data_IF_610254774108
#
_entry.id   IF_610254774108
#
_cell.length_a   1.000
_cell.length_b   1.000
_cell.length_c   1.000
_cell.angle_alpha   90.00
_cell.angle_beta   90.00
_cell.angle_gamma   90.00
#
_symmetry.space_group_name_H-M   'P 1'
#
loop_
_entity.id
_entity.type
_entity.pdbx_description
1 polymer ?
#
# COMPACT_ATOMS: atom_id res chain seq x y z
N UNK A 1 -10.09 -11.87 -0.32
CA UNK A 1 -8.84 -11.28 -0.73
C UNK A 1 -8.84 -9.66 -0.70
N UNK A 2 -8.03 -9.25 0.11
CA UNK A 2 -7.99 -7.65 1.07
C UNK A 2 -6.87 -6.79 0.20
N UNK A 3 -6.91 -5.61 0.55
CA UNK A 3 -5.88 -4.56 0.30
C UNK A 3 -5.45 -3.96 1.61
N UNK A 4 -6.12 -4.42 3.10
CA UNK A 4 -5.70 -4.42 4.14
C UNK A 4 -4.64 -5.17 4.48
N UNK A 5 -3.86 -4.32 4.92
CA UNK A 5 -2.54 -5.05 5.74
C UNK A 5 -2.75 -5.11 7.05
N UNK A 6 -3.24 -4.53 7.60
CA UNK A 6 -3.73 -4.29 9.16
C UNK A 6 -4.29 -5.45 9.37
N UNK A 7 -5.29 -5.74 8.44
CA UNK A 7 -6.12 -7.35 8.64
C UNK A 7 -5.02 -8.60 8.74
N UNK A 8 -3.65 -8.62 7.61
CA UNK A 8 -3.03 -9.13 7.71
C UNK A 8 -2.17 -9.87 8.86
N UNK A 9 -2.26 -8.86 9.94
CA UNK A 9 -1.13 -9.08 10.83
C UNK A 9 -2.43 -9.41 12.59
N UNK A 10 -3.82 -8.55 11.89
CA UNK A 10 -4.65 -9.26 12.94
C UNK A 10 -5.35 -10.87 12.96
N UNK A 11 -4.63 -11.34 11.87
CA UNK A 11 -5.70 -12.66 11.86
C UNK A 11 -4.53 -13.99 11.67
N UNK A 12 -3.12 -13.40 11.79
CA UNK A 12 -2.14 -14.44 11.35
C UNK A 12 -1.88 -15.99 11.70
N UNK A 13 -3.00 -15.89 13.41
CA UNK A 13 -3.06 -16.84 13.91
C UNK A 13 -4.22 -18.15 13.18
N UNK A 14 -4.76 -17.43 12.44
CA UNK A 14 -6.20 -17.89 11.99
C UNK A 14 -6.33 -18.71 10.78
N UNK A 15 -5.05 -17.99 9.95
CA UNK A 15 -5.45 -17.87 8.12
C UNK A 15 -4.14 -17.76 7.82
N UNK A 16 -3.35 -17.96 6.25
CA UNK A 16 -2.54 -18.73 6.15
C UNK A 16 -2.29 -17.25 5.04
N UNK A 17 -1.53 -16.47 5.24
CA UNK A 17 -1.26 -15.00 4.34
C UNK A 17 -1.01 -15.46 2.94
N UNK A 18 -1.54 -14.91 2.01
CA UNK A 18 -0.74 -15.10 0.48
C UNK A 18 -1.07 -14.03 -0.20
N UNK A 19 0.05 -14.22 -1.28
CA UNK A 19 -0.14 -12.77 -2.22
C UNK A 19 0.16 -13.22 -3.63
N UNK A 20 -0.33 -12.50 -4.43
CA UNK A 20 0.57 -12.75 -5.96
C UNK A 20 1.44 -11.55 -5.95
N UNK A 21 2.23 -10.96 -7.34
CA UNK A 21 3.37 -10.44 -7.39
C UNK A 21 3.03 -9.86 -9.16
N UNK A 22 3.55 -8.41 -9.20
CA UNK A 22 3.75 -8.18 -10.51
C UNK A 22 5.20 -7.72 -10.35
N UNK A 23 5.24 -7.45 -12.27
CA UNK A 23 6.56 -7.17 -12.24
C UNK A 23 6.09 -5.52 -12.96
N UNK A 24 6.33 -4.01 -13.11
CA UNK A 24 6.00 -3.14 -13.77
C UNK A 24 6.99 -2.62 -14.08
N UNK A 25 6.60 -2.53 -15.96
CA UNK A 25 7.67 -1.99 -17.07
C UNK A 25 6.95 -1.15 -17.36
N UNK A 26 7.87 -0.06 -18.34
CA UNK A 26 7.02 1.74 -18.64
C UNK A 26 5.98 2.12 -19.05
N UNK A 27 5.62 0.90 -20.31
CA UNK A 27 4.16 0.77 -20.26
C UNK A 27 3.34 -0.68 -20.10
N UNK A 28 4.32 -1.46 -19.30
CA UNK A 28 3.50 -2.96 -19.16
C UNK A 28 3.56 -3.63 -17.61
N UNK A 29 2.52 -3.87 -17.38
CA UNK A 29 2.13 -4.48 -15.71
C UNK A 29 2.43 -6.33 -15.95
N UNK A 30 3.50 -6.82 -15.63
CA UNK A 30 2.86 -8.16 -15.78
C UNK A 30 2.92 -9.32 -14.34
N UNK A 31 1.75 -9.84 -14.26
CA UNK A 31 0.89 -10.58 -13.12
C UNK A 31 1.83 -11.84 -13.04
N UNK A 32 2.44 -12.13 -12.35
CA UNK A 32 3.08 -13.74 -12.33
C UNK A 32 2.06 -14.86 -12.11
N UNK A 33 1.03 -14.77 -11.71
CA UNK A 33 -0.14 -15.72 -11.34
C UNK A 33 0.30 -16.44 -10.22
N UNK A 34 1.61 -16.39 -9.49
CA UNK A 34 2.03 -17.40 -8.83
C UNK A 34 1.40 -17.08 -7.04
N UNK A 35 0.62 -17.73 -6.74
CA UNK A 35 0.45 -17.42 -5.45
C UNK A 35 1.79 -18.00 -4.53
N UNK A 36 1.69 -16.57 -3.25
CA UNK A 36 2.98 -16.78 -2.73
C UNK A 36 2.55 -16.53 -1.23
N UNK A 37 3.53 -17.23 -0.07
CA UNK A 37 2.96 -16.99 1.54
C UNK A 37 3.56 -15.61 1.83
N UNK A 38 2.89 -15.25 3.05
CA UNK A 38 2.98 -14.11 3.28
C UNK A 38 2.02 -12.89 3.01
N UNK A 39 2.45 -12.00 3.45
CA UNK A 39 1.19 -10.51 3.29
C UNK A 39 2.06 -9.99 2.00
N UNK A 40 1.41 -9.40 1.28
CA UNK A 40 1.64 -8.83 0.13
C UNK A 40 2.79 -7.25 0.48
N UNK A 41 4.04 -7.39 -0.16
CA UNK A 41 5.01 -6.29 0.61
C UNK A 41 5.54 -5.51 -0.65
N UNK A 42 4.42 -5.38 -2.11
CA UNK A 42 4.74 -4.79 -2.91
C UNK A 42 3.59 -3.50 -2.65
N UNK A 43 3.43 -2.03 -3.04
CA UNK A 43 2.71 -1.40 -2.99
C UNK A 43 2.81 -0.44 -4.16
N UNK A 44 2.02 -0.85 -5.43
CA UNK A 44 2.32 -0.88 -7.02
C UNK A 44 0.66 0.23 -7.38
N UNK A 45 0.60 0.94 -6.60
CA UNK A 45 -0.81 1.83 -6.96
C UNK A 45 -0.81 2.89 -7.53
N UNK A 46 0.32 3.53 -7.77
CA UNK A 46 0.71 4.58 -8.03
C UNK A 46 1.16 4.70 -9.79
N UNK A 47 2.33 3.06 -9.89
CA UNK A 47 2.74 2.27 -10.74
C UNK A 47 1.56 1.90 -11.95
N UNK A 48 0.48 1.63 -11.32
CA UNK A 48 -0.79 1.21 -11.86
C UNK A 48 -1.70 2.43 -12.40
N UNK A 49 -1.59 3.61 -11.75
CA UNK A 49 -1.98 5.19 -11.82
C UNK A 49 -1.76 5.57 -13.56
N UNK A 50 0.07 5.17 -13.18
CA UNK A 50 1.07 5.77 -14.56
C UNK A 50 0.30 4.88 -15.61
N UNK A 51 0.41 3.46 -15.53
CA UNK A 51 0.11 2.35 -17.02
C UNK A 51 -1.30 2.96 -17.95
N UNK A 52 -2.24 3.36 -16.73
CA UNK A 52 -3.69 3.41 -17.08
C UNK A 52 -3.96 4.88 -17.85
N UNK A 53 -2.34 5.22 -18.15
CA UNK A 53 -2.80 6.73 -18.78
C UNK A 53 -2.97 8.31 -18.16
N UNK A 54 -2.98 8.04 -16.14
CA UNK A 54 -3.44 9.36 -15.57
C UNK A 54 -3.27 10.26 -15.81
N UNK A 55 -3.56 11.25 -16.00
CA UNK A 55 -2.64 12.85 -15.97
C UNK A 55 -1.11 12.46 -15.03
N UNK A 56 -0.02 12.88 -15.75
CA UNK A 56 1.36 13.21 -14.99
C UNK A 56 1.21 13.95 -13.55
N UNK A 57 0.19 15.10 -13.60
CA UNK A 57 0.55 15.75 -12.27
C UNK A 57 -0.30 14.83 -11.05
N UNK A 58 -1.32 13.85 -11.65
CA UNK A 58 -2.04 12.94 -10.39
C UNK A 58 -0.80 12.00 -9.90
N UNK A 59 0.06 11.20 -10.58
CA UNK A 59 0.94 10.23 -9.92
C UNK A 59 1.83 11.14 -9.32
N UNK A 60 2.72 11.99 -9.87
CA UNK A 60 3.66 12.95 -9.39
C UNK A 60 3.41 13.17 -8.16
N UNK A 61 2.35 13.66 -8.12
CA UNK A 61 1.61 14.78 -6.54
C UNK A 61 1.66 13.10 -5.24
N UNK A 62 0.80 12.19 -5.74
CA UNK A 62 0.78 10.79 -5.26
C UNK A 62 2.09 10.39 -4.77
N UNK A 63 3.23 10.69 -5.91
CA UNK A 63 4.06 9.74 -5.64
C UNK A 63 5.06 10.94 -4.42
N UNK A 64 5.05 11.95 -4.64
CA UNK A 64 5.12 13.83 -3.68
C UNK A 64 4.95 13.38 -2.01
N UNK A 65 3.01 12.61 -1.82
CA UNK A 65 2.72 12.81 -0.68
C UNK A 65 3.25 11.91 0.58
N UNK A 66 3.46 10.45 -0.48
CA UNK A 66 4.27 9.12 0.49
C UNK A 66 5.52 9.81 0.71
N UNK A 67 6.19 10.10 -0.22
CA UNK A 67 7.59 10.44 0.35
C UNK A 67 7.90 11.35 1.26
N UNK A 68 6.25 11.99 0.96
CA UNK A 68 6.85 13.41 2.28
C UNK A 68 6.19 12.47 3.60
N UNK A 69 4.88 11.77 3.72
CA UNK A 69 4.90 11.25 5.05
C UNK A 69 5.95 10.16 5.03
N UNK A 70 7.20 9.88 4.58
CA UNK A 70 7.67 8.82 4.84
C UNK A 70 8.89 9.31 5.33
N UNK A 71 9.27 10.87 5.05
CA UNK A 71 10.29 11.38 5.13
C UNK A 71 9.36 12.23 6.95
N UNK A 72 8.24 13.23 7.07
CA UNK A 72 7.53 13.39 7.77
C UNK A 72 6.93 12.65 9.45
N UNK A 73 6.96 11.07 8.98
CA UNK A 73 5.81 10.17 9.49
C UNK A 73 6.71 9.86 11.11
N UNK A 74 8.10 10.61 11.45
CA UNK A 74 7.95 10.47 13.44
C UNK A 74 7.76 11.56 13.92
N UNK A 75 7.20 12.51 13.55
CA UNK A 75 6.92 13.16 14.33
C UNK A 75 4.69 13.92 14.08
N UNK A 76 4.36 12.70 13.57
CA UNK A 76 3.06 12.92 13.24
C UNK A 76 2.03 12.05 14.61
N UNK A 77 3.20 10.86 14.38
CA UNK A 77 2.22 10.11 15.49
C UNK A 77 2.02 9.80 17.03
N UNK A 78 2.76 11.09 17.46
CA UNK A 78 1.82 11.76 18.65
C UNK A 78 1.00 12.10 18.67
N UNK A 79 0.19 12.66 18.04
CA UNK A 79 -0.85 13.58 17.77
C UNK A 79 -2.13 13.13 17.40
N UNK A 80 -2.36 11.63 16.93
CA UNK A 80 -3.45 11.60 16.36
C UNK A 80 -3.73 10.54 17.20
N UNK A 81 -3.09 9.78 18.64
CA UNK A 81 -3.58 8.54 19.50
C UNK A 81 -4.58 9.20 20.79
N UNK A 82 -4.66 10.92 20.51
CA UNK A 82 -5.34 11.05 21.79
C UNK A 82 -7.00 11.27 21.43
N UNK A 83 -6.93 11.72 20.29
CA UNK A 83 -8.76 12.03 20.07
C UNK A 83 -9.56 10.77 19.63
N UNK A 84 -9.28 9.38 19.54
CA UNK A 84 -10.19 8.01 19.44
C UNK A 84 -10.35 7.45 20.58
N UNK A 85 -9.84 7.75 21.84
CA UNK A 85 -10.06 7.72 23.05
C UNK A 85 -11.26 8.31 23.66
N UNK A 86 -12.04 9.70 23.10
CA UNK A 86 -12.75 10.18 24.11
C UNK A 86 -14.04 10.40 23.08
N UNK A 87 -14.36 9.52 22.22
CA UNK A 87 -15.68 9.45 22.10
C UNK A 87 -16.44 7.85 21.35
N UNK A 88 -16.00 6.93 22.54
CA UNK A 88 -16.40 5.45 22.27
C UNK A 88 -16.06 5.26 24.52
#
# INVERSE_FOLDING_TARGET
ATHDLELTTMVDDRFINCHFRETIRDEDIKFDYILRDGPCTSRNAIAILRYLGYPREIHEKASEDVMDWARGGLNIIRRHHIYFYNNI
#
